data_IF_500982606828
#
_entry.id   IF_500982606828
#
_cell.length_a   1.000
_cell.length_b   1.000
_cell.length_c   1.000
_cell.angle_alpha   90.00
_cell.angle_beta   90.00
_cell.angle_gamma   90.00
#
_symmetry.space_group_name_H-M   'P 1'
#
loop_
_entity.id
_entity.type
_entity.pdbx_description
1 polymer ?
#
# COMPACT_ATOMS: atom_id res chain seq x y z
N UNK A 1 -4.99 -20.28 28.73
CA UNK A 1 -5.77 -19.40 27.26
C UNK A 1 -4.29 -18.88 27.09
N UNK A 2 -3.71 -17.75 27.90
CA UNK A 2 -2.74 -16.84 27.32
C UNK A 2 -1.80 -17.09 26.23
N UNK A 3 -1.38 -18.32 26.29
CA UNK A 3 -0.25 -18.88 25.39
C UNK A 3 -0.41 -19.39 23.60
N UNK A 4 -1.67 -19.73 23.66
CA UNK A 4 -2.27 -20.08 22.40
C UNK A 4 -2.36 -18.86 21.25
N UNK A 5 -3.24 -18.19 21.79
CA UNK A 5 -3.33 -17.13 20.91
C UNK A 5 -2.49 -16.23 20.76
N UNK A 6 -1.38 -15.89 21.37
CA UNK A 6 0.05 -15.19 21.09
C UNK A 6 0.59 -15.98 19.49
N UNK A 7 0.42 -17.54 19.55
CA UNK A 7 1.11 -18.25 18.65
C UNK A 7 0.25 -18.61 17.42
N UNK A 8 -1.10 -18.40 17.83
CA UNK A 8 -2.25 -18.06 16.44
C UNK A 8 -2.21 -16.78 15.95
N UNK A 9 -1.82 -15.68 16.35
CA UNK A 9 -1.50 -14.21 15.70
C UNK A 9 -0.75 -14.60 14.58
N UNK A 10 0.43 -14.66 15.90
CA UNK A 10 2.05 -14.87 14.46
C UNK A 10 1.48 -16.23 13.43
N UNK A 11 0.57 -16.67 13.21
CA UNK A 11 0.30 -17.87 12.41
C UNK A 11 -0.45 -17.42 11.18
N UNK A 12 -1.52 -16.68 11.69
CA UNK A 12 -2.51 -16.18 10.50
C UNK A 12 -2.22 -15.16 9.33
N UNK A 13 -1.28 -14.53 10.19
CA UNK A 13 -1.01 -13.65 9.13
C UNK A 13 0.54 -13.75 8.58
N UNK A 14 1.77 -14.55 9.41
CA UNK A 14 2.77 -15.32 8.55
C UNK A 14 2.25 -16.29 7.32
N UNK A 15 1.24 -16.93 6.88
CA UNK A 15 1.19 -17.35 6.20
C UNK A 15 1.20 -16.68 5.08
N UNK A 16 0.94 -15.68 4.71
CA UNK A 16 0.87 -14.89 3.41
C UNK A 16 2.33 -13.98 3.39
N UNK A 17 3.32 -14.07 4.17
CA UNK A 17 4.58 -13.54 4.21
C UNK A 17 5.55 -14.26 4.49
N UNK A 18 5.89 -15.22 3.99
CA UNK A 18 6.60 -16.58 4.68
C UNK A 18 7.94 -16.31 3.95
N UNK A 19 8.38 -15.63 3.04
CA UNK A 19 9.42 -15.09 2.57
C UNK A 19 10.19 -13.98 2.84
N UNK A 20 9.54 -12.90 3.74
CA UNK A 20 10.16 -11.69 4.48
C UNK A 20 10.66 -12.51 5.93
N UNK A 21 12.01 -11.42 5.30
CA UNK A 21 13.02 -10.86 6.26
C UNK A 21 12.43 -10.23 7.55
N UNK A 22 12.50 -10.27 8.85
CA UNK A 22 12.25 -9.21 9.73
C UNK A 22 13.44 -9.04 10.60
N UNK A 23 13.70 -7.55 10.70
CA UNK A 23 14.56 -7.09 11.15
C UNK A 23 14.35 -5.95 12.27
N UNK A 24 14.85 -6.17 13.35
CA UNK A 24 14.91 -4.81 14.30
C UNK A 24 15.11 -3.71 13.74
N UNK A 25 15.00 -2.60 13.91
CA UNK A 25 15.23 -1.66 13.54
C UNK A 25 16.00 -0.81 14.31
N UNK A 26 14.98 -0.77 15.85
CA UNK A 26 15.15 0.48 16.64
C UNK A 26 14.44 -0.21 17.93
N UNK A 27 15.28 0.18 19.38
CA UNK A 27 14.70 -0.31 20.60
C UNK A 27 13.10 0.73 20.70
N UNK A 28 13.43 1.92 20.46
CA UNK A 28 12.56 2.87 20.93
C UNK A 28 12.06 3.29 19.33
N UNK A 29 10.88 4.08 18.52
CA UNK A 29 10.72 5.06 17.86
C UNK A 29 9.43 5.04 18.48
N UNK A 30 9.23 7.02 18.37
CA UNK A 30 8.68 8.02 18.65
C UNK A 30 7.36 8.22 16.98
N UNK A 31 6.12 8.43 17.92
CA UNK A 31 5.33 8.47 16.88
C UNK A 31 4.94 10.18 16.45
N UNK A 32 5.18 10.83 15.35
CA UNK A 32 5.06 11.66 15.09
C UNK A 32 3.47 12.68 15.71
N UNK A 33 2.48 12.25 15.62
CA UNK A 33 1.18 12.56 16.60
C UNK A 33 1.75 12.08 17.66
N UNK A 34 2.62 11.66 18.46
CA UNK A 34 2.48 11.38 19.79
C UNK A 34 2.68 9.77 19.95
N UNK A 35 2.90 9.26 21.06
CA UNK A 35 2.99 8.34 21.84
C UNK A 35 4.37 7.14 21.03
N UNK A 36 4.81 6.24 21.65
CA UNK A 36 5.99 5.80 21.45
C UNK A 36 6.04 3.72 20.97
N UNK A 37 6.73 3.18 20.18
CA UNK A 37 6.96 2.43 20.00
C UNK A 37 7.80 1.86 21.20
N UNK A 38 7.68 0.74 21.51
CA UNK A 38 8.62 -0.08 22.65
C UNK A 38 9.86 -0.82 21.71
N UNK A 39 9.96 -0.83 20.52
CA UNK A 39 10.35 -1.84 19.24
C UNK A 39 9.90 -1.79 17.87
N UNK A 40 10.73 -1.32 16.95
CA UNK A 40 10.44 -1.04 15.58
C UNK A 40 11.18 -2.38 15.09
N UNK A 41 9.91 -3.21 14.69
CA UNK A 41 10.69 -4.46 13.63
C UNK A 41 10.27 -4.14 12.09
N UNK A 42 10.89 -4.47 10.98
CA UNK A 42 10.05 -4.19 9.94
C UNK A 42 10.88 -5.59 8.97
N UNK A 43 9.62 -5.44 8.16
CA UNK A 43 9.50 -6.83 7.30
C UNK A 43 10.12 -6.63 5.80
N UNK A 44 10.95 -6.95 5.10
CA UNK A 44 10.91 -6.56 3.99
C UNK A 44 11.70 -7.74 2.83
N UNK A 45 11.40 -7.90 2.17
CA UNK A 45 12.54 -9.13 0.59
C UNK A 45 13.27 -7.99 -0.24
N UNK A 46 13.91 -9.40 -0.73
CA UNK A 46 15.04 -8.39 -1.35
C UNK A 46 15.11 -9.31 -2.73
N UNK A 47 15.66 -8.70 -4.10
CA UNK A 47 15.70 -9.17 -5.43
C UNK A 47 16.90 -8.65 -5.87
N UNK A 48 17.74 -9.81 -6.88
CA UNK A 48 18.76 -9.14 -7.30
C UNK A 48 20.29 -9.02 -6.44
N UNK A 49 21.31 -8.76 -6.62
CA UNK A 49 22.39 -8.28 -6.13
C UNK A 49 22.68 -7.52 -5.74
N UNK A 50 23.13 -7.17 -4.71
CA UNK A 50 24.20 -5.74 -4.17
C UNK A 50 24.98 -5.57 -4.38
N UNK A 51 25.13 -4.62 -5.03
CA UNK A 51 26.75 -3.75 -5.86
C UNK A 51 27.96 -3.37 -4.22
N UNK A 52 28.88 -3.87 -4.90
CA UNK A 52 30.01 -3.44 -3.74
C UNK A 52 29.95 -1.52 -2.97
N UNK A 53 29.69 -1.31 -4.02
CA UNK A 53 29.47 0.44 -3.61
C UNK A 53 27.82 1.02 -3.62
N UNK A 54 27.10 -0.51 -3.25
CA UNK A 54 25.88 -0.29 -3.17
C UNK A 54 25.15 1.02 -3.76
N UNK A 55 25.39 1.46 -5.09
CA UNK A 55 24.83 2.10 -5.65
C UNK A 55 23.53 1.80 -6.54
N UNK A 56 23.41 0.51 -6.96
CA UNK A 56 22.27 -0.11 -7.72
C UNK A 56 20.45 -0.45 -6.55
N UNK A 57 20.64 0.19 -5.65
CA UNK A 57 19.32 -0.03 -4.82
C UNK A 57 18.26 0.66 -5.31
N UNK A 58 17.56 -0.17 -5.64
CA UNK A 58 16.16 0.55 -6.09
C UNK A 58 14.79 0.11 -4.26
N UNK A 59 14.19 0.69 -4.21
CA UNK A 59 13.42 0.61 -3.15
C UNK A 59 11.82 0.47 -3.63
N UNK A 60 10.91 -0.32 -2.89
CA UNK A 60 10.01 0.12 -3.39
C UNK A 60 8.86 -0.48 -2.08
N UNK A 61 8.03 1.23 -2.04
CA UNK A 61 6.79 1.42 -1.32
C UNK A 61 5.42 0.46 -1.60
N UNK A 62 4.91 -0.39 -0.48
CA UNK A 62 3.88 -1.13 -1.15
C UNK A 62 2.40 0.09 -0.61
N UNK A 63 1.34 -0.46 -1.55
CA UNK A 63 -0.12 0.21 -1.30
C UNK A 63 -0.47 -0.12 0.13
N UNK A 64 -1.71 0.28 0.37
CA UNK A 64 -2.50 -0.16 1.59
C UNK A 64 -2.29 -1.37 1.70
N UNK A 65 -2.61 -2.92 0.88
CA UNK A 65 -2.80 -4.04 1.38
C UNK A 65 -2.19 -4.88 0.84
N UNK A 66 -0.56 -4.81 -0.25
CA UNK A 66 0.20 -5.61 -0.11
C UNK A 66 1.30 -5.82 0.38
N UNK A 67 1.85 -6.98 0.56
CA UNK A 67 2.96 -7.54 1.86
C UNK A 67 4.21 -7.21 0.74
N UNK A 68 5.26 -7.66 1.35
CA UNK A 68 6.50 -7.37 0.25
C UNK A 68 6.78 -8.44 -0.14
N UNK A 69 5.98 -9.08 -0.56
CA UNK A 69 6.18 -10.13 -1.65
C UNK A 69 5.57 -9.51 -3.06
N UNK A 70 6.41 -8.46 -3.75
CA UNK A 70 6.52 -8.24 -5.12
C UNK A 70 6.89 -9.11 -5.97
N UNK A 71 7.66 -9.87 -6.28
CA UNK A 71 7.80 -11.21 -7.20
C UNK A 71 8.18 -12.85 -6.68
N UNK A 72 8.02 -13.15 -7.39
CA UNK A 72 8.43 -14.56 -6.98
C UNK A 72 9.94 -14.02 -6.94
N UNK A 73 10.35 -15.60 -5.98
CA UNK A 73 11.94 -15.89 -5.72
C UNK A 73 12.30 -17.26 -5.36
N UNK A 74 13.52 -17.40 -5.38
CA UNK A 74 14.14 -18.96 -5.24
C UNK A 74 13.37 -19.02 -3.86
N UNK A 75 13.27 -18.39 -2.80
CA UNK A 75 12.75 -18.56 -1.39
C UNK A 75 11.30 -19.00 -1.64
N UNK A 76 10.35 -18.46 -2.49
CA UNK A 76 9.05 -18.02 -2.68
C UNK A 76 8.55 -18.43 -4.25
N UNK A 77 8.23 -19.23 -4.48
CA UNK A 77 7.76 -19.52 -5.83
C UNK A 77 6.21 -18.98 -6.34
N UNK A 78 5.33 -18.72 -5.44
CA UNK A 78 4.18 -17.89 -5.51
C UNK A 78 4.34 -16.66 -5.80
N UNK A 79 3.80 -16.24 -7.06
CA UNK A 79 3.23 -14.85 -7.71
C UNK A 79 3.40 -14.05 -6.73
N UNK A 80 4.10 -12.74 -7.28
CA UNK A 80 4.26 -11.82 -6.13
C UNK A 80 3.24 -10.65 -6.53
N UNK A 81 2.89 -9.33 -5.86
CA UNK A 81 1.67 -8.58 -6.64
C UNK A 81 2.14 -7.60 -7.45
N UNK A 82 3.36 -7.52 -8.25
CA UNK A 82 3.79 -7.23 -9.05
C UNK A 82 4.88 -7.72 -10.08
N UNK A 83 4.36 -9.38 -10.14
CA UNK A 83 5.51 -10.59 -10.98
C UNK A 83 5.60 -9.74 -11.71
N UNK A 84 4.28 -9.24 -12.72
CA UNK A 84 5.04 -8.41 -13.94
C UNK A 84 5.91 -7.74 -14.22
N UNK A 85 6.46 -6.78 -13.61
CA UNK A 85 7.00 -5.53 -13.15
C UNK A 85 8.19 -6.09 -12.79
N UNK A 86 8.71 -6.81 -11.90
CA UNK A 86 9.83 -7.05 -11.05
C UNK A 86 10.38 -8.48 -11.32
N UNK A 87 11.50 -8.74 -11.87
CA UNK A 87 12.36 -9.28 -12.21
C UNK A 87 13.85 -9.54 -13.40
N UNK A 88 14.13 -10.59 -13.54
CA UNK A 88 15.19 -10.53 -14.48
C UNK A 88 14.64 -10.25 -15.97
N UNK A 89 15.15 -9.03 -16.37
CA UNK A 89 15.13 -8.58 -17.87
C UNK A 89 13.13 -8.08 -17.77
N UNK A 90 12.98 -7.42 -16.66
CA UNK A 90 11.50 -6.90 -16.64
C UNK A 90 11.53 -5.65 -16.46
N UNK A 91 10.35 -4.56 -16.39
CA UNK A 91 10.54 -3.42 -16.44
C UNK A 91 11.98 -2.72 -14.81
N UNK A 92 11.35 -3.27 -13.57
CA UNK A 92 12.70 -3.62 -12.26
C UNK A 92 13.30 -4.34 -12.42
N UNK A 93 14.70 -4.40 -13.48
CA UNK A 93 15.42 -5.34 -13.83
C UNK A 93 16.13 -6.21 -12.66
N UNK A 94 16.28 -7.07 -12.10
CA UNK A 94 16.55 -7.34 -10.83
C UNK A 94 17.93 -8.28 -10.94
N UNK A 95 18.34 -8.10 -12.45
CA UNK A 95 20.07 -8.40 -12.73
C UNK A 95 20.42 -7.48 -13.30
N UNK A 96 20.17 -6.15 -12.89
CA UNK A 96 20.83 -5.08 -12.59
C UNK A 96 20.95 -4.32 -11.46
N UNK A 97 19.89 -3.97 -11.10
CA UNK A 97 19.21 -3.88 -9.69
C UNK A 97 19.26 -4.81 -8.49
N UNK A 98 19.38 -4.09 -7.42
CA UNK A 98 19.19 -5.13 -5.77
C UNK A 98 18.05 -4.39 -5.27
N UNK A 99 16.68 -5.21 -5.96
CA UNK A 99 15.59 -4.12 -5.20
C UNK A 99 15.20 -4.96 -3.75
N UNK A 100 14.46 -4.22 -2.89
CA UNK A 100 13.99 -3.92 -2.17
C UNK A 100 12.43 -3.55 -1.69
N UNK A 101 11.51 -4.69 -1.53
CA UNK A 101 10.20 -3.91 -0.90
C UNK A 101 10.09 -4.27 0.18
N UNK A 102 9.34 -2.76 0.95
CA UNK A 102 9.18 -3.09 2.44
C UNK A 102 7.68 -2.97 2.57
N UNK A 103 7.70 -4.04 3.65
CA UNK A 103 5.93 -4.06 4.23
C UNK A 103 5.81 -2.92 5.26
N UNK A 104 5.04 -2.00 4.88
CA UNK A 104 4.62 -0.89 5.82
C UNK A 104 4.43 -0.73 6.66
N UNK A 105 5.30 -0.12 7.86
CA UNK A 105 4.67 -0.10 9.38
C UNK A 105 3.22 0.13 9.61
N UNK A 106 2.58 -0.46 10.69
CA UNK A 106 1.33 -0.50 10.36
C UNK A 106 0.31 -1.07 10.12
N UNK A 107 1.15 -2.57 8.98
CA UNK A 107 0.56 -3.54 8.31
C UNK A 107 0.98 -4.89 8.83
N UNK A 108 -0.27 -5.69 8.62
CA UNK A 108 -0.44 -6.84 9.23
C UNK A 108 0.91 -8.06 9.02
N UNK A 109 1.42 -7.79 7.86
CA UNK A 109 2.64 -8.78 7.28
C UNK A 109 4.13 -8.75 7.75
N UNK A 110 4.09 -8.38 9.06
CA UNK A 110 5.21 -8.89 9.80
C UNK A 110 6.12 -7.44 10.24
N UNK A 111 5.77 -6.56 9.66
CA UNK A 111 6.02 -5.29 10.68
C UNK A 111 5.50 -4.66 11.70
N UNK A 112 5.92 -3.80 12.51
CA UNK A 112 5.33 -3.72 13.77
C UNK A 112 4.07 -3.04 13.08
N UNK A 113 2.97 -3.14 14.34
CA UNK A 113 1.37 -2.88 13.30
C UNK A 113 0.95 -3.33 14.50
N UNK A 114 -0.31 -2.98 14.54
CA UNK A 114 -1.39 -3.57 15.47
C UNK A 114 -1.68 -4.72 16.25
N UNK A 115 -1.34 -5.78 15.44
CA UNK A 115 -1.39 -7.06 15.58
C UNK A 115 -0.14 -7.39 16.21
N UNK A 116 0.95 -6.59 16.40
CA UNK A 116 2.26 -6.83 16.88
C UNK A 116 2.04 -7.26 18.46
N UNK A 117 2.86 -7.90 19.24
CA UNK A 117 2.57 -8.07 20.02
C UNK A 117 4.04 -7.14 21.19
N UNK A 118 3.05 -5.90 21.74
CA UNK A 118 3.37 -5.08 22.80
C UNK A 118 4.80 -6.23 23.92
N UNK A 119 5.78 -5.62 24.11
CA UNK A 119 6.84 -6.51 25.01
C UNK A 119 6.70 -5.76 26.40
N UNK A 120 5.77 -4.56 26.95
CA UNK A 120 5.53 -4.46 28.13
C UNK A 120 4.29 -4.86 28.56
N UNK A 121 3.45 -5.37 28.20
CA UNK A 121 1.76 -5.70 28.09
C UNK A 121 2.08 -7.42 27.74
N UNK A 122 2.80 -7.96 27.32
CA UNK A 122 2.96 -9.28 26.53
C UNK A 122 1.23 -9.75 25.32
N UNK A 123 0.31 -8.54 24.92
CA UNK A 123 -0.85 -8.54 24.12
C UNK A 123 -0.55 -8.12 22.77
N UNK A 124 -0.85 -8.15 21.82
CA UNK A 124 -1.29 -6.99 20.99
C UNK A 124 -1.62 -5.80 21.24
N UNK A 125 -0.94 -5.05 20.22
CA UNK A 125 -1.31 -3.69 20.48
C UNK A 125 -2.94 -3.42 20.45
N UNK A 126 -3.32 -3.61 19.48
CA UNK A 126 -4.74 -3.23 18.85
C UNK A 126 -5.09 -2.11 18.47
N UNK A 127 -5.90 -1.73 19.24
CA UNK A 127 -6.45 0.08 19.02
C UNK A 127 -5.35 1.08 20.12
N UNK A 128 -4.68 0.24 20.86
CA UNK A 128 -3.63 0.84 21.89
C UNK A 128 -2.18 1.19 21.07
N UNK A 129 -2.41 0.61 20.41
CA UNK A 129 -1.04 1.39 18.77
C UNK A 129 -1.19 3.04 18.64
N UNK A 130 0.21 3.24 18.56
CA UNK A 130 -0.29 4.78 18.55
C UNK A 130 -0.68 5.20 17.16
N UNK A 131 -1.09 6.88 16.99
CA UNK A 131 -1.25 7.37 15.54
C UNK A 131 -0.16 7.28 14.85
N UNK A 132 -1.09 6.82 13.95
CA UNK A 132 0.06 6.44 12.63
C UNK A 132 -0.35 7.36 11.41
N UNK A 133 1.14 7.45 11.08
CA UNK A 133 1.21 8.71 10.20
C UNK A 133 1.97 8.07 8.97
N UNK A 134 2.02 8.76 7.64
CA UNK A 134 2.33 8.47 6.14
C UNK A 134 3.84 8.80 6.65
N UNK A 135 4.49 9.79 7.46
CA UNK A 135 5.70 9.89 7.71
C UNK A 135 6.27 9.12 8.85
N UNK A 136 5.92 8.89 9.59
CA UNK A 136 5.78 7.46 10.44
C UNK A 136 6.31 6.03 9.84
N UNK A 137 5.72 5.94 8.93
CA UNK A 137 5.90 4.63 7.40
C UNK A 137 7.61 5.32 6.86
N UNK A 138 7.54 6.41 6.21
CA UNK A 138 8.68 6.70 5.70
C UNK A 138 9.91 6.77 6.70
N UNK A 139 9.99 7.12 7.80
CA UNK A 139 10.63 7.26 9.36
C UNK A 139 11.50 6.23 9.15
N UNK A 140 10.52 4.87 9.56
CA UNK A 140 10.48 3.48 9.79
C UNK A 140 11.34 2.72 8.27
N UNK A 141 10.72 3.05 7.45
CA UNK A 141 11.68 2.58 6.40
C UNK A 141 13.41 3.17 6.06
N UNK A 142 13.20 4.51 6.28
CA UNK A 142 14.59 5.05 6.71
C UNK A 142 15.18 4.01 7.35
N UNK A 143 14.76 3.68 9.05
CA UNK A 143 16.01 2.80 9.38
C UNK A 143 16.13 1.63 9.43
N UNK A 144 15.06 1.00 8.57
CA UNK A 144 15.49 -0.31 7.53
C UNK A 144 16.51 0.06 6.73
N UNK A 145 16.43 1.01 5.86
CA UNK A 145 17.21 1.02 4.62
C UNK A 145 18.83 1.55 5.39
N UNK A 146 19.25 2.51 6.57
CA UNK A 146 20.58 2.70 7.20
C UNK A 146 20.77 1.41 7.95
N UNK A 147 19.96 0.63 8.15
CA UNK A 147 20.50 -0.46 9.08
C UNK A 147 20.89 -1.46 8.66
N UNK A 148 20.70 -1.64 6.57
CA UNK A 148 21.33 -2.45 5.69
C UNK A 148 22.43 -1.87 5.40
N UNK A 149 23.00 -0.85 5.83
CA UNK A 149 24.42 0.34 5.48
C UNK A 149 23.84 0.19 4.05
N UNK A 150 22.49 1.21 3.48
CA UNK A 150 22.09 1.50 2.20
C UNK A 150 22.65 3.24 2.46
N UNK A 151 22.94 4.22 2.42
CA UNK A 151 23.02 5.57 2.73
C UNK A 151 22.38 6.24 1.10
N UNK A 152 22.06 5.56 0.21
CA UNK A 152 21.58 6.47 -1.11
C UNK A 152 20.64 5.04 -1.78
N UNK A 153 19.58 5.49 -2.15
CA UNK A 153 18.48 4.55 -2.94
C UNK A 153 18.77 5.27 -4.54
N UNK A 154 19.39 4.45 -5.45
CA UNK A 154 19.31 4.74 -6.64
C UNK A 154 17.86 5.26 -7.36
N UNK A 155 16.58 4.29 -7.01
CA UNK A 155 15.12 4.87 -7.54
C UNK A 155 14.24 4.47 -6.43
N UNK A 156 13.51 5.47 -6.00
CA UNK A 156 12.90 4.71 -5.22
C UNK A 156 11.03 4.97 -5.70
N UNK A 157 10.41 3.56 -5.79
CA UNK A 157 8.89 3.57 -6.18
C UNK A 157 7.59 3.63 -5.57
N UNK A 158 7.26 4.26 -5.77
CA UNK A 158 5.42 4.31 -4.64
C UNK A 158 4.28 4.06 -5.88
N UNK A 159 3.56 3.20 -5.63
CA UNK A 159 2.19 3.51 -5.95
C UNK A 159 1.32 3.54 -5.34
N UNK A 160 0.12 4.35 -5.58
CA UNK A 160 -1.02 4.62 -4.35
C UNK A 160 -0.81 5.26 -3.17
N UNK A 161 -0.77 4.65 -2.25
CA UNK A 161 -0.01 4.86 -0.48
C UNK A 161 1.17 4.28 -0.36
N UNK A 162 1.86 4.26 -1.35
CA UNK A 162 3.31 3.55 -1.32
C UNK A 162 4.10 5.14 -2.05
N UNK A 163 3.29 5.65 -2.66
CA UNK A 163 3.97 7.24 -3.52
C UNK A 163 3.99 8.40 -2.30
N UNK A 164 2.99 8.06 -1.53
CA UNK A 164 2.57 9.12 -0.27
C UNK A 164 3.92 8.85 0.47
N UNK A 165 4.34 7.83 0.64
CA UNK A 165 5.32 7.31 1.39
C UNK A 165 6.72 7.79 1.24
N UNK A 166 6.66 7.53 -0.60
CA UNK A 166 7.98 7.90 -1.18
C UNK A 166 8.18 9.29 -1.21
N UNK A 167 7.12 10.15 -1.16
CA UNK A 167 6.83 11.79 -1.24
C UNK A 167 7.82 12.41 -0.14
N UNK A 168 7.23 11.68 1.14
CA UNK A 168 7.44 12.22 2.41
C UNK A 168 8.91 11.62 2.61
N UNK A 169 8.95 10.58 2.28
CA UNK A 169 10.13 9.70 2.52
C UNK A 169 11.46 11.04 1.81
N UNK A 170 11.10 11.35 0.35
CA UNK A 170 12.08 12.32 -0.41
C UNK A 170 12.24 13.76 0.19
N UNK A 171 11.12 13.96 0.95
CA UNK A 171 11.09 15.41 1.85
C UNK A 171 11.93 15.13 3.27
N UNK A 172 11.73 14.31 4.00
CA UNK A 172 12.49 14.13 5.23
C UNK A 172 13.65 13.55 5.20
N UNK A 173 14.19 12.79 3.92
CA UNK A 173 15.83 12.31 3.97
C UNK A 173 15.99 12.78 2.59
N UNK A 174 16.06 14.30 2.45
CA UNK A 174 16.24 14.36 1.06
C UNK A 174 17.53 14.04 0.04
N UNK A 175 18.29 13.51 1.11
CA UNK A 175 19.78 13.56 0.32
C UNK A 175 20.06 11.73 0.31
N UNK A 176 18.95 11.07 0.44
CA UNK A 176 19.15 9.52 0.16
C UNK A 176 18.18 9.02 -0.76
N UNK A 177 17.63 9.62 -1.02
CA UNK A 177 16.85 9.28 -2.66
C UNK A 177 17.86 10.32 -4.10
N UNK A 178 18.16 9.47 -5.46
CA UNK A 178 18.02 9.93 -6.27
C UNK A 178 17.43 10.29 -7.34
N UNK A 179 16.69 9.20 -7.71
CA UNK A 179 15.33 9.17 -8.64
C UNK A 179 14.30 8.79 -8.08
N UNK A 180 13.16 8.71 -8.77
CA UNK A 180 11.56 8.74 -7.91
C UNK A 180 10.78 8.37 -9.05
N UNK A 181 10.06 7.08 -8.80
CA UNK A 181 9.08 6.42 -9.61
C UNK A 181 7.85 7.13 -8.63
N UNK A 182 6.71 7.41 -9.37
CA UNK A 182 5.37 7.99 -8.49
C UNK A 182 4.29 7.01 -9.74
N UNK A 183 2.82 6.31 -9.00
CA UNK A 183 2.15 6.21 -9.66
C UNK A 183 1.09 6.33 -8.74
N UNK A 184 -0.19 6.70 -9.91
CA UNK A 184 -1.11 7.04 -9.15
C UNK A 184 -1.40 7.42 -7.40
N UNK A 185 -1.04 8.64 -7.16
CA UNK A 185 -0.61 8.82 -5.73
C UNK A 185 -0.81 10.25 -5.72
N UNK A 186 -0.62 10.86 -4.79
CA UNK A 186 -0.79 11.65 -4.45
C UNK A 186 -0.26 13.04 -3.29
N UNK A 187 -0.35 13.92 -3.19
CA UNK A 187 0.41 15.10 -2.12
C UNK A 187 -0.25 15.08 -0.83
N UNK A 188 -1.50 15.11 -0.93
CA UNK A 188 -2.92 14.80 -0.26
C UNK A 188 -3.99 14.54 -0.05
N UNK A 189 -4.79 13.83 1.01
CA UNK A 189 -6.06 13.28 0.59
C UNK A 189 -7.26 14.54 -0.14
N UNK A 190 -8.11 14.12 -1.00
CA UNK A 190 -9.05 14.99 -1.33
C UNK A 190 -10.58 14.41 -0.94
N UNK A 191 -11.68 15.65 -0.71
CA UNK A 191 -12.89 14.56 0.37
C UNK A 191 -13.04 13.59 -0.38
N UNK A 192 -13.23 13.16 -1.79
CA UNK A 192 -14.22 12.09 -2.25
C UNK A 192 -12.92 10.77 -1.49
N UNK A 193 -12.25 10.59 -1.65
CA UNK A 193 -11.00 9.60 -0.89
C UNK A 193 -11.31 9.48 0.47
N UNK A 194 -11.25 10.73 1.48
CA UNK A 194 -11.66 10.77 2.58
C UNK A 194 -12.86 10.35 3.22
N UNK A 195 -13.73 10.58 1.86
CA UNK A 195 -15.46 10.29 2.07
C UNK A 195 -15.56 8.30 1.99
N UNK A 196 -14.81 8.10 1.26
CA UNK A 196 -14.95 6.55 0.79
C UNK A 196 -14.33 5.72 1.57
N UNK A 197 -13.24 6.19 2.24
CA UNK A 197 -12.42 5.35 3.19
C UNK A 197 -13.46 5.84 4.93
N UNK A 198 -13.89 7.18 5.39
CA UNK A 198 -14.66 7.32 6.34
C UNK A 198 -16.06 6.18 6.34
N UNK A 199 -16.28 5.60 5.52
CA UNK A 199 -17.12 4.78 5.36
C UNK A 199 -16.81 3.21 5.68
N UNK A 200 -15.63 2.66 4.86
CA UNK A 200 -15.01 1.77 5.20
C UNK A 200 -14.52 1.81 6.82
N UNK A 201 -14.55 2.79 7.20
CA UNK A 201 -13.62 2.69 8.44
C UNK A 201 -14.79 2.61 9.43
N UNK A 202 -15.75 2.90 9.07
CA UNK A 202 -17.36 3.12 9.73
C UNK A 202 -17.85 1.61 9.96
N UNK A 203 -18.11 0.84 8.23
CA UNK A 203 -18.64 -0.23 8.23
C UNK A 203 -17.67 -1.32 9.56
N UNK A 204 -16.42 -1.42 9.63
CA UNK A 204 -15.69 -2.14 10.26
C UNK A 204 -15.88 -1.74 11.81
N UNK A 205 -16.23 -0.54 12.13
CA UNK A 205 -16.40 -0.41 13.78
C UNK A 205 -17.63 -0.78 13.76
N UNK A 206 -18.71 -0.70 12.97
CA UNK A 206 -20.10 -1.15 13.46
C UNK A 206 -20.41 -2.73 13.27
N UNK A 207 -19.19 -3.65 12.66
CA UNK A 207 -18.91 -4.74 12.79
C UNK A 207 -19.35 -5.05 14.75
N UNK A 208 -20.39 -6.21 15.02
CA UNK A 208 -20.11 -6.48 16.38
C UNK A 208 -19.31 -7.20 16.71
N UNK A 209 -18.54 -8.05 16.10
CA UNK A 209 -16.98 -8.62 16.45
C UNK A 209 -15.68 -7.87 16.32
N UNK A 210 -16.02 -6.47 15.98
CA UNK A 210 -15.08 -5.45 16.13
C UNK A 210 -14.73 -5.46 17.75
N UNK A 211 -15.77 -5.40 18.45
CA UNK A 211 -15.43 -5.05 20.01
C UNK A 211 -14.71 -3.86 20.06
N UNK A 212 -14.94 -2.97 19.81
CA UNK A 212 -14.24 -1.79 20.04
C UNK A 212 -12.69 -1.63 19.56
N UNK A 213 -12.37 -2.70 18.80
CA UNK A 213 -11.05 -2.81 18.33
C UNK A 213 -10.00 -3.80 19.61
N UNK A 214 -10.98 -4.92 19.99
CA UNK A 214 -10.45 -5.80 21.22
C UNK A 214 -10.88 -7.30 21.04
N UNK A 215 -11.32 -7.11 19.66
CA UNK A 215 -11.70 -8.76 19.31
C UNK A 215 -10.87 -10.05 19.12
N UNK A 216 -11.45 -10.72 19.25
CA UNK A 216 -10.35 -12.32 19.03
C UNK A 216 -9.86 -13.01 18.04
N UNK A 217 -8.78 -13.19 17.74
CA UNK A 217 -8.40 -13.77 16.27
C UNK A 217 -9.23 -14.74 15.72
N UNK A 218 -9.55 -15.56 16.82
CA UNK A 218 -10.49 -17.14 16.15
C UNK A 218 -11.75 -16.29 15.61
N UNK A 219 -12.42 -15.00 16.20
CA UNK A 219 -13.64 -14.31 16.12
C UNK A 219 -13.32 -13.47 15.36
N UNK A 220 -12.48 -12.51 14.29
CA UNK A 220 -12.49 -11.46 13.64
C UNK A 220 -13.49 -10.71 13.39
N UNK A 221 -13.67 -9.69 13.13
CA UNK A 221 -14.91 -8.56 12.24
C UNK A 221 -14.62 -8.68 11.12
N UNK A 222 -14.71 -10.15 10.43
CA UNK A 222 -14.61 -10.40 8.53
C UNK A 222 -15.65 -9.45 7.97
N UNK A 223 -17.17 -9.16 8.57
CA UNK A 223 -18.17 -8.71 8.01
C UNK A 223 -17.80 -7.49 7.12
N UNK A 224 -17.68 -6.83 8.53
CA UNK A 224 -16.83 -5.11 8.49
C UNK A 224 -15.71 -4.93 7.49
N UNK A 225 -14.98 -5.96 7.42
CA UNK A 225 -13.72 -6.21 6.44
C UNK A 225 -14.20 -6.19 4.63
N UNK A 226 -15.46 -6.95 4.84
CA UNK A 226 -16.16 -7.62 3.71
C UNK A 226 -16.39 -6.51 2.93
N UNK A 227 -17.14 -5.85 4.06
CA UNK A 227 -17.90 -4.55 3.27
C UNK A 227 -17.07 -3.38 2.68
N UNK A 228 -16.25 -3.02 3.76
CA UNK A 228 -15.17 -2.13 3.59
C UNK A 228 -14.59 -2.08 2.35
N UNK A 229 -14.21 -3.70 1.93
CA UNK A 229 -13.30 -3.92 0.43
C UNK A 229 -14.13 -3.64 -0.44
N UNK A 230 -15.61 -4.32 -0.56
CA UNK A 230 -16.95 -3.90 -1.70
C UNK A 230 -16.35 -2.45 -1.72
N UNK A 231 -17.26 -1.44 -0.59
CA UNK A 231 -16.35 0.02 -0.67
C UNK A 231 -15.48 -0.03 -1.61
N UNK A 232 -14.00 0.02 -1.44
CA UNK A 232 -13.20 0.46 -1.72
C UNK A 232 -12.96 0.04 -3.45
N UNK A 233 -13.61 -1.74 -3.73
CA UNK A 233 -13.69 -1.99 -5.36
C UNK A 233 -14.62 -0.81 -5.72
N UNK A 234 -15.18 -0.09 -5.60
CA UNK A 234 -16.23 0.43 -6.12
C UNK A 234 -15.28 1.74 -6.56
N UNK A 235 -14.41 2.21 -5.93
CA UNK A 235 -13.27 3.38 -6.15
C UNK A 235 -12.30 2.54 -6.73
N UNK A 236 -11.65 1.91 -6.27
CA UNK A 236 -10.16 1.41 -7.29
C UNK A 236 -10.77 1.24 -8.74
N UNK A 237 -11.91 0.93 -9.19
CA UNK A 237 -12.00 0.33 -10.73
C UNK A 237 -13.15 2.00 -11.45
N UNK A 238 -12.90 1.82 -12.73
CA UNK A 238 -14.12 2.58 -13.26
C UNK A 238 -15.47 2.39 -13.99
N UNK A 239 -16.37 3.41 -13.74
CA UNK A 239 -17.34 2.95 -14.32
C UNK A 239 -17.77 2.19 -15.41
N UNK A 240 -16.39 2.79 -16.57
CA UNK A 240 -16.36 2.73 -18.06
C UNK A 240 -15.88 1.20 -18.18
N UNK A 241 -14.70 0.49 -17.48
CA UNK A 241 -14.30 -0.71 -17.17
C UNK A 241 -15.71 -1.57 -16.88
N UNK A 242 -16.27 -1.32 -15.57
CA UNK A 242 -17.53 -2.18 -15.20
C UNK A 242 -18.44 -2.34 -16.46
N UNK A 243 -19.13 -0.85 -17.38
CA UNK A 243 -19.93 -1.09 -18.68
C UNK A 243 -19.34 -1.94 -19.44
N UNK A 244 -17.80 -2.23 -19.83
CA UNK A 244 -17.52 -3.06 -20.66
C UNK A 244 -17.38 -4.76 -20.10
N UNK A 245 -17.13 -4.63 -19.18
CA UNK A 245 -16.87 -5.76 -18.42
C UNK A 245 -18.21 -6.98 -17.90
N UNK A 246 -19.36 -6.23 -17.68
CA UNK A 246 -20.16 -6.47 -16.45
C UNK A 246 -21.33 -6.36 -17.59
N UNK A 247 -21.83 -4.81 -18.26
CA UNK A 247 -22.63 -4.23 -18.73
C UNK A 247 -24.40 -4.32 -17.55
N UNK A 248 -25.16 -5.16 -18.26
CA UNK A 248 -26.29 -5.48 -17.39
C UNK A 248 -26.69 -7.24 -17.38
N UNK A 249 -25.49 -8.09 -17.25
CA UNK A 249 -25.19 -9.61 -17.32
C UNK A 249 -25.73 -9.78 -16.22
N UNK A 250 -26.61 -10.71 -15.53
CA UNK A 250 -27.39 -11.84 -15.34
C UNK A 250 -26.71 -13.09 -14.71
N UNK A 251 -26.53 -13.03 -13.41
CA UNK A 251 -26.34 -14.15 -13.25
C UNK A 251 -26.21 -15.71 -13.54
N UNK A 252 -25.50 -16.60 -13.85
CA UNK A 252 -26.33 -17.68 -14.03
C UNK A 252 -27.17 -18.70 -12.99
N UNK A 253 -28.04 -19.14 -13.03
CA UNK A 253 -29.01 -19.65 -12.28
C UNK A 253 -29.66 -18.70 -11.38
N UNK A 254 -29.60 -17.48 -11.75
CA UNK A 254 -30.19 -17.12 -10.14
C UNK A 254 -31.84 -17.03 -10.05
N UNK A 255 -31.83 -17.65 -9.33
CA UNK A 255 -33.10 -18.14 -8.75
C UNK A 255 -33.85 -16.31 -8.25
N UNK A 256 -35.03 -16.26 -9.37
CA UNK A 256 -35.64 -14.57 -8.63
C UNK A 256 -36.81 -15.63 -7.81
N UNK A 257 -35.70 -15.43 -6.24
CA UNK A 257 -36.32 -16.15 -4.87
C UNK A 257 -37.47 -14.70 -4.50
N UNK A 258 -38.56 -15.12 -4.30
CA UNK A 258 -39.96 -14.58 -3.94
C UNK A 258 -38.98 -13.23 -3.08
N UNK A 259 -38.26 -13.91 -2.10
CA UNK A 259 -37.84 -12.73 -1.27
C UNK A 259 -36.83 -11.78 -1.57
N UNK A 260 -37.15 -11.07 -2.07
CA UNK A 260 -36.18 -9.27 -2.46
C UNK A 260 -35.39 -9.38 -1.65
N UNK A 261 -35.28 -8.93 -0.52
CA UNK A 261 -34.39 -8.89 0.91
C UNK A 261 -33.95 -10.57 1.41
N UNK A 262 -33.77 -11.18 0.82
CA UNK A 262 -32.91 -12.67 1.02
C UNK A 262 -31.62 -12.50 2.18
N UNK A 263 -31.64 -12.66 3.32
CA UNK A 263 -30.91 -12.28 4.16
C UNK A 263 -29.50 -13.11 3.78
N UNK A 264 -29.19 -14.04 2.94
CA UNK A 264 -28.21 -14.84 2.36
C UNK A 264 -27.42 -14.35 1.37
N UNK A 265 -26.23 -13.87 1.40
CA UNK A 265 -25.64 -13.45 0.86
C UNK A 265 -25.12 -14.06 -0.45
N UNK A 266 -25.67 -15.16 -0.96
CA UNK A 266 -25.49 -15.64 -2.24
C UNK A 266 -26.15 -15.73 -3.38
N UNK A 267 -27.25 -15.18 -3.18
CA UNK A 267 -28.04 -14.88 -4.26
C UNK A 267 -28.24 -13.41 -4.91
N UNK A 268 -26.81 -12.96 -5.79
CA UNK A 268 -26.74 -12.27 -6.59
C UNK A 268 -27.26 -12.23 -7.55
N UNK A 269 -28.17 -11.14 -8.43
CA UNK A 269 -28.69 -11.05 -10.13
C UNK A 269 -27.70 -10.67 -10.60
N UNK A 270 -27.09 -9.47 -9.96
CA UNK A 270 -25.84 -9.22 -11.37
C UNK A 270 -24.54 -10.20 -10.97
N UNK A 271 -23.85 -10.10 -12.01
CA UNK A 271 -22.12 -10.39 -12.39
C UNK A 271 -21.34 -9.52 -11.52
N UNK A 272 -21.74 -8.37 -11.17
CA UNK A 272 -21.26 -7.14 -10.87
C UNK A 272 -21.15 -7.59 -9.16
N UNK A 273 -22.42 -7.74 -8.45
CA UNK A 273 -22.45 -8.48 -7.48
C UNK A 273 -21.72 -9.83 -6.96
N UNK A 274 -21.63 -10.89 -7.53
CA UNK A 274 -21.01 -11.68 -7.40
C UNK A 274 -19.83 -11.92 -6.96
N UNK A 275 -18.90 -10.69 -8.49
CA UNK A 275 -17.59 -10.28 -8.32
C UNK A 275 -17.24 -9.50 -7.32
N UNK A 276 -18.35 -8.46 -6.82
CA UNK A 276 -17.52 -7.85 -5.81
C UNK A 276 -17.64 -8.72 -4.73
N UNK A 277 -18.36 -9.59 -4.38
CA UNK A 277 -18.51 -10.64 -2.92
C UNK A 277 -16.96 -11.11 -3.27
N UNK A 278 -17.11 -11.89 -4.50
CA UNK A 278 -15.51 -12.40 -4.68
C UNK A 278 -14.84 -12.04 -4.01
N UNK A 279 -14.52 -10.56 -4.69
CA UNK A 279 -13.19 -9.76 -4.31
C UNK A 279 -13.02 -9.65 -2.49
N UNK A 280 -14.26 -9.48 -1.95
CA UNK A 280 -14.26 -9.31 -0.56
C UNK A 280 -14.24 -10.41 0.28
N UNK A 281 -14.46 -11.98 0.18
CA UNK A 281 -14.23 -12.44 0.35
C UNK A 281 -12.77 -13.39 0.32
N UNK A 282 -11.79 -12.91 -0.67
CA UNK A 282 -10.95 -13.24 -0.67
C UNK A 282 -9.97 -12.04 0.09
N UNK A 283 -10.57 -11.27 0.47
CA UNK A 283 -9.75 -9.76 1.30
C UNK A 283 -9.48 -10.31 2.41
N UNK A 284 -11.11 -10.57 2.96
CA UNK A 284 -10.66 -10.59 4.73
C UNK A 284 -10.40 -11.48 5.67
N UNK A 285 -10.23 -12.08 4.84
CA UNK A 285 -8.91 -13.85 5.26
C UNK A 285 -7.50 -13.34 5.37
N UNK A 286 -7.20 -12.79 4.67
CA UNK A 286 -5.83 -11.91 4.58
C UNK A 286 -5.25 -10.61 5.57
N UNK A 287 -6.51 -9.74 5.33
CA UNK A 287 -6.03 -8.35 6.29
C UNK A 287 -6.62 -8.45 7.40
N UNK A 288 -5.95 -7.70 7.82
CA UNK A 288 -6.39 -7.29 10.37
C UNK A 288 -7.21 -6.11 10.08
N UNK A 289 -8.33 -6.03 10.61
CA UNK A 289 -9.24 -4.78 10.71
C UNK A 289 -8.68 -3.66 10.94
N UNK A 290 -7.96 -3.94 12.53
CA UNK A 290 -7.76 -2.66 12.94
C UNK A 290 -5.91 -2.05 12.00
N UNK A 291 -5.34 -3.24 11.43
CA UNK A 291 -4.37 -2.26 10.67
C UNK A 291 -5.18 -1.92 9.46
N UNK A 292 -6.70 -2.27 8.51
CA UNK A 292 -6.71 -1.34 8.30
C UNK A 292 -7.18 -0.15 8.59
N UNK A 293 -7.82 0.32 9.53
CA UNK A 293 -8.51 1.04 10.22
C UNK A 293 -6.87 2.24 9.95
N UNK A 294 -6.06 2.00 10.97
CA UNK A 294 -4.81 2.86 11.01
C UNK A 294 -4.57 3.07 9.69
N UNK A 295 -4.01 2.41 8.62
CA UNK A 295 -3.64 3.14 7.63
C UNK A 295 -4.23 3.86 6.38
N UNK A 296 -5.44 3.20 6.74
CA UNK A 296 -6.84 4.43 5.91
C UNK A 296 -6.56 5.49 6.46
N UNK A 297 -6.65 5.73 8.07
CA UNK A 297 -6.82 7.21 8.43
C UNK A 297 -5.26 7.31 8.14
N UNK A 298 -3.98 7.11 8.49
CA UNK A 298 -2.95 7.38 8.20
C UNK A 298 -3.14 8.28 6.67
N UNK A 299 -3.49 7.97 5.42
CA UNK A 299 -3.87 8.37 4.52
C UNK A 299 -4.31 9.45 4.36
N UNK A 300 -5.53 9.55 5.34
CA UNK A 300 -6.24 10.86 5.35
C UNK A 300 -5.62 12.00 5.60
N UNK A 301 -4.84 11.81 7.02
CA UNK A 301 -3.67 12.65 7.43
C UNK A 301 -3.09 13.42 7.17
N UNK A 302 -2.20 12.75 6.03
CA UNK A 302 -1.20 13.21 5.02
C UNK A 302 -1.22 14.21 4.50
N UNK A 303 -1.11 15.48 4.42
CA UNK A 303 -0.42 16.22 3.58
C UNK A 303 1.04 17.29 3.09
N UNK A 304 1.21 16.74 2.14
CA UNK A 304 2.75 17.57 2.20
C UNK A 304 3.28 18.50 2.44
N UNK A 305 2.02 19.73 2.26
CA UNK A 305 2.38 20.89 2.80
C UNK A 305 2.79 21.49 4.03
N UNK A 306 2.31 20.41 4.67
CA UNK A 306 3.13 20.51 6.13
C UNK A 306 4.62 21.13 6.11
N UNK A 307 4.95 19.89 5.12
CA UNK A 307 6.81 20.31 5.42
C UNK A 307 7.12 21.32 4.86
N UNK A 308 6.12 22.32 4.56
CA UNK A 308 7.04 23.55 3.47
C UNK A 308 6.01 24.75 3.02
N UNK A 309 4.83 24.80 4.28
CA UNK A 309 3.79 25.83 3.92
C UNK A 309 3.12 25.79 2.60
N UNK A 310 3.27 24.67 1.48
CA UNK A 310 2.53 24.24 0.44
C UNK A 310 3.17 22.80 -0.26
N UNK A 311 2.41 22.46 -0.67
CA UNK A 311 3.09 21.17 -1.73
C UNK A 311 4.62 21.59 -2.74
N UNK A 312 4.62 22.63 -3.36
CA UNK A 312 5.30 22.97 -3.97
C UNK A 312 6.78 23.35 -3.18
N UNK A 313 6.84 23.79 -2.36
CA UNK A 313 7.82 23.93 -1.17
C UNK A 313 8.29 23.22 -0.40
N UNK A 314 7.59 22.05 -0.10
CA UNK A 314 7.80 20.75 0.33
C UNK A 314 8.86 19.89 -0.64
N UNK A 315 8.10 19.57 -2.17
CA UNK A 315 9.04 19.02 -2.78
C UNK A 315 10.06 20.18 -3.48
N UNK A 316 10.07 21.25 -3.51
CA UNK A 316 11.24 21.74 -3.76
C UNK A 316 12.65 21.72 -2.56
N UNK A 317 12.26 21.22 -1.64
CA UNK A 317 13.30 20.73 -0.41
C UNK A 317 14.38 19.53 -1.37
N UNK A 318 13.52 18.57 -2.19
CA UNK A 318 14.23 17.52 -2.87
C UNK A 318 15.17 17.89 -3.38
N UNK A 319 16.14 16.56 -3.13
CA UNK A 319 17.59 16.48 -4.02
C UNK A 319 17.38 15.65 -5.11
N UNK A 320 15.99 15.32 -5.35
CA UNK A 320 15.56 14.23 -6.77
C UNK A 320 16.33 15.15 -8.19
N UNK A 321 17.07 13.94 -8.68
CA UNK A 321 17.56 14.73 -10.13
C UNK A 321 16.11 13.90 -11.27
N UNK A 322 16.27 12.68 -11.17
CA UNK A 322 14.87 12.01 -12.53
C UNK A 322 13.95 12.20 -11.29
N UNK A 323 12.50 12.65 -12.42
CA UNK A 323 11.38 11.59 -11.31
C UNK A 323 10.25 11.29 -12.55
N UNK A 324 9.53 10.06 -12.70
CA UNK A 324 8.94 9.70 -13.41
C UNK A 324 7.16 9.52 -12.77
N UNK A 325 6.60 10.17 -12.87
CA UNK A 325 5.55 10.31 -12.53
C UNK A 325 3.76 9.90 -13.65
N UNK A 326 3.47 9.38 -13.22
CA UNK A 326 2.08 8.54 -13.88
C UNK A 326 1.07 8.70 -13.19
N UNK A 327 0.06 8.93 -14.04
CA UNK A 327 -1.63 8.79 -13.80
C UNK A 327 -2.39 8.44 -14.66
N UNK A 328 -3.34 7.84 -14.34
CA UNK A 328 -4.74 7.56 -15.48
C UNK A 328 -5.92 8.01 -14.97
N UNK A 329 -6.63 8.30 -16.43
CA UNK A 329 -7.57 9.33 -16.45
C UNK A 329 -8.87 8.93 -15.69
N UNK A 330 -8.84 7.63 -16.01
CA UNK A 330 -9.70 6.78 -14.75
C UNK A 330 -10.04 6.71 -13.65
N UNK A 331 -9.08 7.20 -13.06
CA UNK A 331 -8.52 7.02 -11.56
C UNK A 331 -9.44 8.17 -10.34
N UNK A 332 -10.73 7.99 -10.29
CA UNK A 332 -11.41 8.88 -9.40
C UNK A 332 -11.08 8.75 -7.78
N UNK A 333 -10.24 8.04 -7.34
CA UNK A 333 -9.35 7.96 -6.05
C UNK A 333 -8.15 8.74 -6.14
N UNK A 334 -7.63 8.96 -6.74
CA UNK A 334 -5.85 9.68 -7.40
C UNK A 334 -6.56 10.51 -8.39
N UNK A 335 -7.21 11.55 -8.60
CA UNK A 335 -7.41 12.51 -9.74
C UNK A 335 -6.43 12.69 -10.53
N UNK A 336 -6.12 12.79 -11.77
CA UNK A 336 -5.26 13.11 -12.34
C UNK A 336 -4.28 14.58 -12.02
N UNK A 337 -4.91 15.53 -11.52
CA UNK A 337 -4.82 16.70 -11.01
C UNK A 337 -3.71 16.38 -10.29
N UNK A 338 -3.59 15.29 -8.85
CA UNK A 338 -2.84 15.69 -8.11
C UNK A 338 -1.53 15.17 -8.99
N UNK A 339 -1.37 14.26 -9.58
CA UNK A 339 -0.08 14.02 -10.27
C UNK A 339 0.66 14.94 -11.05
N UNK A 340 -0.48 16.59 -11.20
CA UNK A 340 -0.05 16.97 -12.13
C UNK A 340 0.66 18.05 -11.05
N UNK A 341 -0.09 18.34 -10.04
CA UNK A 341 0.49 19.05 -8.86
C UNK A 341 1.83 18.41 -8.09
N UNK A 342 2.31 16.90 -8.12
CA UNK A 342 3.24 16.70 -7.99
C UNK A 342 4.79 17.18 -9.19
N UNK A 343 3.95 16.75 -10.42
CA UNK A 343 5.00 17.24 -11.31
C UNK A 343 5.24 18.85 -11.30
N UNK A 344 4.39 19.39 -10.89
CA UNK A 344 4.49 21.10 -11.17
C UNK A 344 5.53 21.44 -9.68
N UNK A 345 5.21 20.72 -8.85
CA UNK A 345 6.43 20.81 -7.57
C UNK A 345 7.68 20.55 -7.81
N UNK A 346 7.81 18.79 -8.25
CA UNK A 346 9.29 18.88 -8.57
C UNK A 346 10.10 19.40 -9.69
N UNK A 347 9.10 19.53 -10.84
CA UNK A 347 10.29 20.68 -11.53
C UNK A 347 10.38 21.68 -11.53
N UNK A 348 9.80 22.73 -10.20
CA UNK A 348 10.21 23.97 -9.14
C UNK A 348 11.99 22.95 -8.55
N UNK A 349 11.93 22.44 -8.13
CA UNK A 349 12.97 22.23 -7.65
C UNK A 349 14.24 21.44 -8.68
N UNK A 350 13.97 21.88 -9.86
CA UNK A 350 15.11 21.74 -10.84
C UNK A 350 15.48 19.90 -11.39
N UNK A 351 14.38 19.24 -10.90
CA UNK A 351 14.20 17.72 -11.27
C UNK A 351 14.24 17.56 -12.44
N UNK A 352 14.64 16.90 -13.16
CA UNK A 352 14.14 16.36 -14.55
C UNK A 352 12.96 15.44 -14.48
N UNK A 353 11.98 15.79 -14.94
CA UNK A 353 10.43 15.63 -14.59
C UNK A 353 9.56 14.69 -15.58
N UNK A 354 9.77 13.72 -15.75
CA UNK A 354 8.74 13.35 -16.96
C UNK A 354 6.83 12.76 -15.98
N UNK A 355 6.37 13.19 -16.88
CA UNK A 355 4.93 13.25 -16.49
C UNK A 355 3.68 12.78 -17.67
N UNK A 356 3.17 11.89 -17.79
CA UNK A 356 2.05 10.67 -18.26
C UNK A 356 0.95 10.80 -17.64
N UNK A 357 0.41 10.56 -18.42
CA UNK A 357 -1.16 10.35 -18.16
C UNK A 357 -1.73 8.94 -19.67
N UNK A 358 -1.60 7.81 -18.38
CA UNK A 358 -1.80 6.27 -19.18
C UNK A 358 -3.37 6.03 -20.00
N UNK A 359 -3.94 5.58 -20.62
CA UNK A 359 -5.18 5.27 -21.37
C UNK A 359 -5.17 4.08 -20.75
N UNK A 360 -5.69 4.00 -19.49
CA UNK A 360 -6.41 2.71 -18.87
C UNK A 360 -7.73 3.01 -18.69
N UNK A 361 -8.55 1.51 -18.44
CA UNK A 361 -10.09 1.85 -18.22
C UNK A 361 -10.10 1.31 -16.43
N UNK A 362 -9.02 0.87 -16.09
CA UNK A 362 -9.08 0.13 -15.23
C UNK A 362 -9.08 1.04 -13.41
N UNK A 363 -9.06 1.94 -13.85
CA UNK A 363 -9.18 3.05 -12.58
C UNK A 363 -8.19 3.24 -11.51
N UNK A 364 -8.09 3.29 -10.99
CA UNK A 364 -6.73 3.20 -9.58
C UNK A 364 -6.22 2.10 -9.92
N UNK A 365 -6.70 1.12 -9.81
CA UNK A 365 -5.95 -0.21 -9.92
C UNK A 365 -5.25 -0.55 -11.30
N UNK A 366 -5.01 -0.02 -12.00
CA UNK A 366 -4.51 -0.16 -13.92
C UNK A 366 -3.18 -0.29 -13.66
N UNK A 367 -2.41 0.10 -12.81
CA UNK A 367 -0.73 -0.52 -12.64
C UNK A 367 -0.67 -1.82 -12.36
N UNK A 368 -1.55 -2.43 -11.40
CA UNK A 368 -1.80 -4.03 -11.26
C UNK A 368 -2.35 -4.45 -12.22
N UNK A 369 -3.03 -4.06 -13.39
CA UNK A 369 -4.06 -4.86 -14.37
C UNK A 369 -3.31 -4.76 -15.32
N UNK A 370 -3.37 -3.29 -15.91
CA UNK A 370 -2.54 -2.86 -17.10
C UNK A 370 -1.41 -2.97 -17.00
N UNK A 371 -0.52 -4.01 -16.78
CA UNK A 371 0.94 -3.86 -16.18
C UNK A 371 2.11 -3.46 -17.72
N UNK A 372 1.46 -3.50 -18.96
CA UNK A 372 1.90 -3.77 -19.84
C UNK A 372 2.81 -1.91 -20.44
N UNK A 373 1.69 -1.49 -20.29
CA UNK A 373 1.75 0.21 -20.25
C UNK A 373 2.54 0.76 -19.43
N UNK A 374 2.26 0.40 -18.31
CA UNK A 374 3.11 0.85 -17.06
C UNK A 374 4.64 0.15 -17.21
N UNK A 375 4.68 -0.86 -17.62
CA UNK A 375 6.12 -1.60 -17.82
C UNK A 375 6.97 -0.67 -18.94
N UNK A 376 6.02 -0.34 -19.98
CA UNK A 376 7.07 0.57 -21.12
C UNK A 376 7.56 1.55 -20.11
N UNK A 377 6.62 2.48 -19.74
CA UNK A 377 6.91 3.81 -18.94
C UNK A 377 8.67 3.72 -18.37
N UNK A 378 8.04 2.61 -17.18
CA UNK A 378 9.10 2.60 -16.33
C UNK A 378 10.30 1.54 -16.53
N UNK A 379 10.03 0.97 -17.78
CA UNK A 379 11.57 0.92 -18.64
C UNK A 379 12.48 1.29 -19.38
N UNK A 380 11.67 2.28 -19.48
CA UNK A 380 12.43 3.71 -20.50
C UNK A 380 12.89 4.61 -19.30
N UNK A 381 12.17 4.50 -18.49
CA UNK A 381 12.59 5.42 -17.19
C UNK A 381 14.25 5.01 -16.91
N UNK A 382 13.91 3.54 -16.38
CA UNK A 382 15.41 3.16 -15.80
C UNK A 382 16.53 2.78 -17.21
N UNK A 383 16.03 2.76 -18.04
CA UNK A 383 16.86 2.91 -19.18
C UNK A 383 17.65 4.36 -19.40
N UNK A 384 16.96 5.30 -18.92
CA UNK A 384 17.65 6.92 -19.40
C UNK A 384 18.81 7.08 -17.98
N UNK A 385 18.82 6.48 -17.10
CA UNK A 385 19.55 6.26 -15.84
C UNK A 385 20.76 6.38 -15.72
#
# INVERSE_FOLDING_TARGET
MKNSDNKKVITMFKHNNTSATIMSVADSFDMRRGGKLNELDMAYETWGKLNQNKSNVVVVFTGLSPSSHIASSEKDKTPGWWDSMVGSNKAIDTGKYFVICINTLGSCFGSTSPVSINKKTSMPYRVSFPALTIEDMANASHLLIKKLGINKIKVLVGPSMGGMQALAYSVLHNKSVENIILISTATQALPFAIAVRSLQREVIRKDPLWKTGFYSYEEPPLNGVRIARKLGMTSYRSSVEWIQRFGRKKTTGAIINQNLFGIDNTNFEYEIESYLEHQAVKFQNIFDANCYLYLSRAMDWFDLAEHGDSTINALSKTNIKKALVLGVKTDTLFPIQQQKEIFEGLSQAETQVTFKTLNSLQGHDSFLVDTEIFSTEVKDFFDSL
#
